data_IF_879676196795
#
_entry.id   IF_879676196795
#
_cell.length_a   1.000
_cell.length_b   1.000
_cell.length_c   1.000
_cell.angle_alpha   90.00
_cell.angle_beta   90.00
_cell.angle_gamma   90.00
#
_symmetry.space_group_name_H-M   'P 1'
#
loop_
_entity.id
_entity.type
_entity.pdbx_description
1 polymer ?
#
# COMPACT_ATOMS: atom_id res chain seq x y z
N UNK A 1 15.03 21.70 -22.70
CA UNK A 1 13.56 21.52 -21.59
C UNK A 1 12.61 20.69 -22.90
N UNK A 2 12.42 19.53 -22.45
CA UNK A 2 11.59 18.71 -23.09
C UNK A 2 10.52 18.48 -22.72
N UNK A 3 9.05 18.24 -23.43
CA UNK A 3 8.05 17.88 -23.33
C UNK A 3 8.03 16.80 -24.02
N UNK A 4 7.15 15.87 -22.98
CA UNK A 4 6.94 14.24 -23.51
C UNK A 4 5.35 14.68 -23.96
N UNK A 5 4.81 14.02 -25.25
CA UNK A 5 3.61 14.45 -26.20
C UNK A 5 3.08 13.45 -25.59
N UNK A 6 3.02 12.18 -25.33
CA UNK A 6 2.37 11.18 -25.11
C UNK A 6 1.43 11.34 -23.89
N UNK A 7 0.01 11.09 -23.97
CA UNK A 7 -1.19 10.67 -23.16
C UNK A 7 -0.54 10.13 -21.90
N UNK A 8 -0.24 10.07 -20.95
CA UNK A 8 -0.26 9.64 -19.78
C UNK A 8 -1.55 9.25 -18.91
N UNK A 9 -2.00 8.48 -18.15
CA UNK A 9 -3.26 7.99 -18.24
C UNK A 9 -3.32 7.64 -16.46
N UNK A 10 -3.79 8.37 -16.27
CA UNK A 10 -4.45 7.62 -14.59
C UNK A 10 -5.32 6.45 -14.44
N UNK A 11 -5.67 5.92 -13.40
CA UNK A 11 -7.22 4.68 -13.78
C UNK A 11 -7.73 4.80 -13.97
N UNK A 12 -8.23 6.61 -13.48
CA UNK A 12 -9.92 7.10 -14.05
C UNK A 12 -9.95 7.12 -15.59
N UNK A 13 -9.52 7.01 -16.05
CA UNK A 13 -8.87 7.49 -17.47
C UNK A 13 -9.38 5.83 -18.39
N UNK A 14 -9.58 4.83 -18.02
CA UNK A 14 -9.84 4.32 -18.44
C UNK A 14 -10.98 3.14 -18.02
N UNK A 15 -10.68 1.98 -18.85
CA UNK A 15 -11.96 0.66 -18.79
C UNK A 15 -10.71 -0.63 -18.83
N UNK A 16 -11.41 -1.54 -18.52
CA UNK A 16 -11.04 -2.79 -18.89
C UNK A 16 -12.21 -3.70 -19.88
N UNK A 17 -11.66 -3.69 -21.40
CA UNK A 17 -12.61 -4.15 -22.07
C UNK A 17 -13.23 -5.77 -21.63
N UNK A 18 -14.52 -5.86 -22.17
CA UNK A 18 -14.89 -7.11 -21.45
C UNK A 18 -14.04 -8.40 -22.90
N UNK A 19 -13.54 -9.73 -22.42
CA UNK A 19 -13.11 -10.74 -23.61
C UNK A 19 -14.35 -11.97 -23.24
N UNK A 20 -14.12 -12.56 -24.31
CA UNK A 20 -14.91 -13.88 -24.20
C UNK A 20 -14.31 -14.90 -22.87
N UNK A 21 -15.38 -15.73 -22.39
CA UNK A 21 -14.13 -16.40 -21.25
C UNK A 21 -14.88 -17.42 -20.93
N UNK A 22 -14.18 -18.62 -20.97
CA UNK A 22 -14.83 -20.40 -20.54
C UNK A 22 -14.71 -20.01 -18.86
N UNK A 23 -14.55 -19.18 -18.07
CA UNK A 23 -14.88 -19.54 -16.83
C UNK A 23 -16.55 -19.40 -16.31
N UNK A 24 -16.74 -20.22 -15.80
CA UNK A 24 -18.24 -20.70 -15.39
C UNK A 24 -18.90 -19.72 -14.19
N UNK A 25 -17.71 -19.68 -13.40
CA UNK A 25 -17.85 -19.05 -11.84
C UNK A 25 -16.66 -18.45 -11.17
N UNK A 26 -16.78 -17.49 -10.51
CA UNK A 26 -15.37 -16.80 -10.10
C UNK A 26 -15.25 -17.40 -9.32
N UNK A 27 -15.25 -18.52 -8.72
CA UNK A 27 -14.78 -19.72 -7.54
C UNK A 27 -13.79 -20.32 -8.37
N UNK A 28 -13.10 -20.02 -10.12
CA UNK A 28 -12.35 -20.92 -10.62
C UNK A 28 -11.46 -20.28 -10.50
N UNK A 29 -11.21 -18.76 -9.93
CA UNK A 29 -10.37 -18.06 -10.13
C UNK A 29 -9.30 -18.01 -8.98
N UNK A 30 -7.80 -18.27 -9.14
CA UNK A 30 -6.93 -18.21 -8.52
C UNK A 30 -6.58 -17.18 -8.33
N UNK A 31 -5.89 -16.26 -6.89
CA UNK A 31 -5.49 -15.42 -6.76
C UNK A 31 -4.09 -15.36 -6.22
N UNK A 32 -3.96 -16.29 -5.86
CA UNK A 32 -2.39 -16.28 -5.46
C UNK A 32 -1.30 -16.50 -6.51
N UNK A 33 -0.22 -16.10 -6.12
CA UNK A 33 1.19 -15.87 -6.93
C UNK A 33 2.27 -16.62 -6.65
N UNK A 34 3.18 -17.13 -7.43
CA UNK A 34 4.30 -17.02 -6.82
C UNK A 34 4.84 -16.31 -7.49
N UNK A 35 6.05 -15.99 -6.46
CA UNK A 35 7.24 -15.15 -6.72
C UNK A 35 8.72 -15.18 -6.13
N UNK A 36 9.28 -15.05 -7.27
CA UNK A 36 10.53 -15.36 -6.89
C UNK A 36 11.59 -14.34 -6.85
N UNK A 37 12.57 -13.89 -5.86
CA UNK A 37 13.16 -12.60 -5.85
C UNK A 37 14.68 -12.75 -6.28
N UNK A 38 15.43 -12.74 -7.25
CA UNK A 38 16.46 -13.04 -7.73
C UNK A 38 17.70 -12.17 -6.91
N UNK A 39 17.33 -11.34 -6.05
CA UNK A 39 18.60 -10.50 -5.28
C UNK A 39 18.14 -11.64 -3.84
N UNK A 40 17.25 -11.67 -3.10
CA UNK A 40 17.36 -12.37 -2.02
C UNK A 40 17.37 -13.65 -1.90
N UNK A 41 17.10 -14.30 -3.15
CA UNK A 41 17.15 -16.11 -2.94
C UNK A 41 15.36 -16.34 -2.09
N UNK A 42 14.74 -15.62 -1.90
CA UNK A 42 13.58 -16.00 -1.23
C UNK A 42 12.48 -16.22 -2.50
N UNK A 43 11.59 -17.08 -2.15
CA UNK A 43 9.99 -17.11 -2.89
C UNK A 43 9.15 -16.70 -1.71
N UNK A 44 8.02 -16.26 -2.54
CA UNK A 44 6.63 -16.16 -1.37
C UNK A 44 5.66 -16.46 -2.26
N UNK A 45 4.55 -17.33 -1.19
CA UNK A 45 3.33 -17.19 -2.44
C UNK A 45 2.39 -16.93 -1.92
N UNK A 46 1.47 -15.58 -2.68
CA UNK A 46 0.79 -14.65 -2.04
C UNK A 46 -0.53 -14.53 -2.71
N UNK A 47 -1.65 -13.61 -1.97
CA UNK A 47 -1.82 -12.62 -3.25
C UNK A 47 -1.54 -11.48 -2.83
N UNK A 48 -1.11 -10.41 -3.98
CA UNK A 48 -0.25 -9.71 -4.04
C UNK A 48 -0.67 -8.23 -3.49
N UNK A 49 -1.26 -8.17 -2.45
CA UNK A 49 -1.97 -6.88 -2.11
C UNK A 49 -1.19 -6.15 -0.87
N UNK A 50 -1.06 -5.47 -0.30
CA UNK A 50 -0.29 -5.09 0.43
C UNK A 50 -1.06 -3.89 1.35
N UNK A 51 -1.41 -3.69 2.61
CA UNK A 51 -1.39 -2.77 3.46
C UNK A 51 -0.30 -1.48 3.76
N UNK A 52 -0.93 -0.45 3.06
CA UNK A 52 0.31 0.51 2.99
C UNK A 52 1.00 0.98 4.68
N UNK A 53 2.69 1.24 4.38
CA UNK A 53 3.22 1.80 5.42
C UNK A 53 2.90 3.09 6.31
N UNK A 54 1.64 3.39 6.54
CA UNK A 54 1.16 4.48 7.07
C UNK A 54 0.62 4.18 8.52
N UNK A 55 0.94 4.87 9.02
CA UNK A 55 0.81 5.05 10.73
C UNK A 55 -0.86 4.81 11.35
N UNK A 56 -1.60 4.65 10.57
CA UNK A 56 -2.95 4.45 10.49
C UNK A 56 -3.33 3.23 9.94
N UNK A 57 -2.90 2.47 8.60
CA UNK A 57 -3.08 1.26 8.02
C UNK A 57 -1.91 0.48 8.48
N UNK A 58 -0.78 0.55 8.06
CA UNK A 58 0.57 -0.30 8.38
C UNK A 58 0.60 -1.01 9.71
N UNK A 59 -0.16 -0.97 10.44
CA UNK A 59 -0.87 -1.90 11.67
C UNK A 59 -0.46 -3.02 11.88
N UNK A 60 0.45 -3.55 13.30
CA UNK A 60 0.50 -4.87 13.64
C UNK A 60 -0.77 -5.98 13.47
N UNK A 61 -1.79 -5.38 13.77
CA UNK A 61 -3.54 -5.95 13.69
C UNK A 61 -3.55 -6.27 12.71
N UNK A 62 -3.58 -5.41 11.55
CA UNK A 62 -3.36 -5.09 9.73
C UNK A 62 -2.73 -6.27 9.11
N UNK A 63 -1.43 -6.39 9.84
CA UNK A 63 -1.45 -7.91 9.61
C UNK A 63 -1.02 -8.81 9.17
N UNK A 64 -1.51 -8.55 10.95
CA UNK A 64 -2.50 -10.58 11.07
C UNK A 64 -3.54 -10.56 10.63
N UNK A 65 -4.23 -9.54 10.13
CA UNK A 65 -5.82 -10.14 9.56
C UNK A 65 -5.56 -10.32 8.04
N UNK A 66 -4.34 -9.43 7.25
CA UNK A 66 -4.14 -9.95 6.01
C UNK A 66 -3.33 -10.96 5.84
N UNK A 67 -2.25 -11.45 6.39
CA UNK A 67 -1.93 -12.78 6.43
C UNK A 67 -3.20 -13.81 6.58
N UNK A 68 -4.53 -13.42 7.22
CA UNK A 68 -5.75 -14.68 7.18
C UNK A 68 -5.99 -14.74 5.88
N UNK A 69 -5.63 -14.05 5.11
CA UNK A 69 -5.92 -13.96 3.08
C UNK A 69 -4.36 -14.05 2.26
N UNK A 70 -3.34 -14.38 2.91
CA UNK A 70 -2.52 -14.49 2.17
C UNK A 70 -1.58 -12.78 1.26
N UNK A 71 -3.06 -11.99 2.20
CA UNK A 71 -2.12 -10.79 1.49
C UNK A 71 -1.37 -10.20 2.47
N UNK A 72 -0.65 -8.96 2.10
CA UNK A 72 0.48 -8.42 2.97
C UNK A 72 0.80 -7.36 3.55
N UNK A 73 1.19 -6.80 4.38
CA UNK A 73 1.37 -5.65 5.33
C UNK A 73 3.07 -5.12 5.16
N UNK A 74 2.83 -3.60 4.87
CA UNK A 74 3.68 -3.02 5.47
C UNK A 74 3.75 -2.45 6.51
N UNK A 75 4.27 -2.54 7.63
CA UNK A 75 4.05 -2.08 8.90
C UNK A 75 4.82 -0.68 8.72
N UNK A 76 4.28 0.68 9.39
CA UNK A 76 4.87 1.99 9.47
C UNK A 76 6.24 2.03 10.75
N UNK A 77 7.19 2.84 10.18
CA UNK A 77 8.50 2.60 10.87
C UNK A 77 8.48 3.38 12.15
N UNK A 78 7.35 3.50 12.98
CA UNK A 78 7.27 4.40 13.83
C UNK A 78 7.01 4.02 15.13
N UNK A 79 6.95 2.64 15.39
CA UNK A 79 6.87 1.15 15.74
C UNK A 79 8.12 1.16 17.07
N UNK A 80 8.08 1.50 18.26
CA UNK A 80 9.21 1.21 19.26
C UNK A 80 9.99 0.01 18.96
N UNK A 81 11.30 -0.11 19.27
CA UNK A 81 12.03 -1.13 18.87
C UNK A 81 11.58 -2.24 19.39
N UNK A 82 11.20 -2.11 20.97
CA UNK A 82 10.82 -3.22 21.75
C UNK A 82 9.34 -4.01 21.28
N UNK A 83 8.41 -3.03 20.65
CA UNK A 83 7.18 -3.61 19.78
C UNK A 83 7.72 -4.43 18.64
N UNK A 84 8.79 -4.06 17.70
CA UNK A 84 9.23 -5.18 16.82
C UNK A 84 9.71 -6.29 17.25
N UNK A 85 10.51 -6.08 17.57
CA UNK A 85 11.38 -7.16 18.55
C UNK A 85 10.05 -8.30 18.90
N UNK A 86 9.36 -7.66 19.90
CA UNK A 86 8.31 -8.61 20.40
C UNK A 86 7.24 -9.29 19.46
N UNK A 87 6.97 -8.68 18.18
CA UNK A 87 6.46 -8.71 17.03
C UNK A 87 7.13 -9.79 16.08
N UNK A 88 8.07 -9.61 15.75
CA UNK A 88 8.93 -10.53 14.96
C UNK A 88 9.78 -11.25 15.68
N UNK A 89 9.24 -11.83 16.46
CA UNK A 89 9.89 -13.16 17.36
C UNK A 89 9.29 -14.20 16.75
N UNK A 90 8.40 -14.09 16.02
CA UNK A 90 8.10 -15.40 14.79
C UNK A 90 7.94 -14.73 13.72
N UNK A 91 8.35 -15.94 12.64
CA UNK A 91 8.91 -15.06 11.30
C UNK A 91 7.27 -15.15 10.16
N UNK A 92 6.61 -13.91 9.81
CA UNK A 92 5.69 -14.07 8.72
C UNK A 92 6.04 -13.46 8.05
N UNK A 93 6.17 -13.86 6.78
CA UNK A 93 6.36 -13.79 4.97
C UNK A 93 5.86 -12.81 4.58
N UNK A 94 4.76 -12.35 5.07
CA UNK A 94 3.61 -11.81 4.20
C UNK A 94 3.92 -9.97 4.79
N UNK A 95 4.45 -10.05 5.77
CA UNK A 95 4.91 -8.70 6.93
C UNK A 95 6.38 -8.08 6.58
N UNK A 96 6.34 -7.18 6.06
CA UNK A 96 7.36 -5.93 5.55
C UNK A 96 7.65 -5.07 6.88
N UNK A 97 9.08 -4.86 7.50
CA UNK A 97 9.12 -4.05 8.63
C UNK A 97 9.24 -2.62 7.40
N UNK A 98 8.74 -1.89 7.88
CA UNK A 98 9.19 -0.33 7.40
C UNK A 98 10.38 0.76 7.63
N UNK A 99 11.43 1.06 6.71
CA UNK A 99 12.38 2.27 7.29
C UNK A 99 12.54 3.22 6.76
N UNK A 100 13.27 4.33 6.73
CA UNK A 100 13.50 5.09 6.23
C UNK A 100 15.15 5.15 5.82
N UNK A 101 15.93 6.26 5.58
CA UNK A 101 17.22 6.53 5.63
C UNK A 101 18.07 6.96 6.34
N UNK A 102 17.63 7.88 7.17
CA UNK A 102 18.45 8.23 8.25
C UNK A 102 19.36 7.64 9.02
N UNK A 103 19.81 8.23 9.78
CA UNK A 103 21.22 7.28 10.62
C UNK A 103 20.49 6.98 11.73
N UNK A 104 19.54 7.41 12.44
CA UNK A 104 18.51 6.73 13.57
C UNK A 104 17.88 5.61 12.80
N UNK A 105 17.48 5.91 11.43
CA UNK A 105 16.52 4.54 10.88
C UNK A 105 17.22 3.34 10.66
N UNK A 106 18.43 3.96 9.83
CA UNK A 106 19.45 2.71 9.86
C UNK A 106 19.66 2.27 11.16
N UNK A 107 20.03 2.56 12.31
CA UNK A 107 20.59 2.22 13.51
C UNK A 107 19.72 1.76 13.84
N UNK A 108 18.53 1.71 14.02
CA UNK A 108 17.20 1.19 14.92
C UNK A 108 16.95 -0.04 13.57
N UNK A 109 16.69 -0.16 12.37
CA UNK A 109 17.01 -1.39 11.91
C UNK A 109 18.23 -2.49 11.74
N UNK A 110 19.35 -2.12 12.37
CA UNK A 110 20.24 -2.78 12.65
C UNK A 110 20.24 -3.57 14.49
N UNK A 111 19.71 -2.70 14.36
CA UNK A 111 19.12 -2.96 16.13
C UNK A 111 18.12 -4.49 16.12
N UNK A 112 16.80 -3.86 14.98
CA UNK A 112 15.61 -5.41 15.19
C UNK A 112 16.62 -6.54 14.54
N UNK A 113 17.21 -6.00 13.34
CA UNK A 113 17.65 -7.36 12.77
C UNK A 113 18.68 -7.99 13.17
N UNK A 114 19.73 -7.18 14.37
CA UNK A 114 20.53 -8.60 14.63
C UNK A 114 20.04 -8.94 15.99
N UNK A 115 18.79 -8.66 16.65
CA UNK A 115 18.73 -9.22 17.63
C UNK A 115 16.96 -10.39 17.36
N UNK A 116 16.84 -10.28 15.74
CA UNK A 116 15.59 -10.85 15.30
C UNK A 116 16.77 -12.41 14.86
N UNK A 117 15.75 -13.41 14.95
CA UNK A 117 16.48 -14.79 14.67
C UNK A 117 16.17 -14.70 13.14
N UNK A 118 14.71 -14.90 12.70
CA UNK A 118 14.08 -14.58 11.55
C UNK A 118 13.82 -13.31 10.85
N UNK A 119 14.71 -13.31 10.22
CA UNK A 119 14.94 -11.21 9.73
C UNK A 119 13.56 -11.48 9.06
N UNK A 120 12.72 -9.93 9.12
CA UNK A 120 11.10 -9.61 8.32
C UNK A 120 11.74 -9.06 6.74
N UNK A 121 11.07 -9.52 6.32
CA UNK A 121 11.37 -8.81 4.82
C UNK A 121 11.24 -6.80 4.80
N UNK A 122 11.74 -6.32 4.23
CA UNK A 122 12.36 -4.84 4.39
C UNK A 122 11.69 -4.09 2.97
N UNK A 123 10.29 -3.23 3.63
CA UNK A 123 10.14 -1.72 3.33
C UNK A 123 11.13 -0.67 3.36
N UNK A 124 11.69 0.11 2.39
CA UNK A 124 12.66 1.13 2.07
C UNK A 124 11.61 2.13 1.87
N UNK A 125 11.30 3.16 2.03
CA UNK A 125 10.48 4.23 2.20
C UNK A 125 10.67 5.79 2.26
N UNK A 126 11.09 6.43 1.07
CA UNK A 126 11.59 7.53 1.07
C UNK A 126 10.07 8.81 -0.41
N UNK A 127 9.96 9.73 0.00
CA UNK A 127 8.91 10.76 -0.44
C UNK A 127 10.12 10.95 -1.76
N UNK A 128 11.06 11.12 -1.99
CA UNK A 128 12.09 10.67 -3.25
C UNK A 128 13.15 9.86 -3.71
N UNK A 129 12.78 9.18 -4.43
CA UNK A 129 13.47 7.47 -4.56
C UNK A 129 14.65 8.32 -5.86
N UNK A 130 14.86 9.24 -6.14
CA UNK A 130 15.64 10.04 -7.27
C UNK A 130 17.44 10.18 -6.63
N UNK A 131 16.99 9.97 -5.37
CA UNK A 131 18.50 10.98 -4.39
C UNK A 131 20.03 10.10 -4.50
N UNK A 132 20.89 10.31 -5.10
CA UNK A 132 22.15 9.37 -4.82
C UNK A 132 22.08 8.71 -3.23
N UNK A 133 21.93 9.20 -2.36
CA UNK A 133 22.23 8.90 -0.66
C UNK A 133 21.11 7.62 -0.51
N UNK A 134 19.55 7.84 -1.28
CA UNK A 134 18.73 6.53 -1.09
C UNK A 134 19.63 5.88 -1.83
N UNK A 135 20.15 5.66 -2.59
CA UNK A 135 20.51 4.31 -4.24
C UNK A 135 21.94 3.95 -2.98
N UNK A 136 22.53 4.69 -2.32
CA UNK A 136 23.69 4.55 -1.67
C UNK A 136 23.30 3.49 -0.25
N UNK A 137 22.11 3.83 0.52
CA UNK A 137 21.83 3.45 1.54
C UNK A 137 20.94 2.30 1.38
N UNK A 138 20.38 2.08 -0.04
CA UNK A 138 20.07 0.71 -0.18
C UNK A 138 21.15 -0.34 -0.50
N UNK A 139 22.01 -0.03 -1.14
CA UNK A 139 23.37 -0.85 -1.66
C UNK A 139 24.00 -1.16 -0.33
N UNK A 140 24.16 -0.72 1.17
CA UNK A 140 25.04 -0.80 1.98
C UNK A 140 23.77 -1.55 2.82
N UNK A 141 22.45 -1.60 2.93
CA UNK A 141 21.67 -2.21 3.91
C UNK A 141 21.51 -4.30 2.82
N UNK A 142 21.66 -3.63 1.76
CA UNK A 142 21.57 -5.39 0.95
C UNK A 142 23.45 -5.76 1.28
N UNK A 143 24.33 -5.19 1.38
CA UNK A 143 25.51 -6.12 1.73
C UNK A 143 25.28 -6.53 3.28
N UNK A 144 24.53 -5.90 4.12
CA UNK A 144 24.53 -5.97 5.63
C UNK A 144 23.17 -7.59 5.23
N UNK A 145 22.30 -7.39 4.56
CA UNK A 145 21.72 -8.32 5.19
C UNK A 145 21.09 -8.81 3.51
N UNK A 146 22.02 -9.77 2.76
CA UNK A 146 21.79 -10.41 1.29
C UNK A 146 20.83 -11.25 0.78
N UNK A 147 20.34 -11.60 2.03
CA UNK A 147 18.81 -12.47 1.86
C UNK A 147 17.59 -12.38 2.36
N UNK A 148 17.33 -11.04 2.51
CA UNK A 148 16.33 -10.51 2.88
C UNK A 148 15.30 -10.12 1.42
N UNK A 149 14.03 -10.01 1.27
CA UNK A 149 13.38 -9.23 0.37
C UNK A 149 13.38 -7.42 0.60
N UNK A 150 13.80 -7.07 -0.36
CA UNK A 150 14.12 -5.66 -0.21
C UNK A 150 12.53 -4.67 -1.22
N UNK A 151 11.76 -4.23 -0.87
CA UNK A 151 10.77 -3.30 -1.64
C UNK A 151 11.31 -1.74 -1.30
N UNK A 152 11.34 -1.22 -2.05
CA UNK A 152 12.12 0.49 -1.99
C UNK A 152 11.36 1.13 -3.14
N UNK A 153 11.08 2.20 -2.61
CA UNK A 153 10.74 3.37 -3.63
C UNK A 153 10.59 4.69 -2.72
N UNK A 154 9.87 5.94 -3.36
CA UNK A 154 8.87 5.83 -4.62
C UNK A 154 9.87 6.56 -5.59
N UNK A 155 9.88 6.32 -6.83
CA UNK A 155 10.19 6.15 -8.18
C UNK A 155 8.59 5.93 -9.45
N UNK A 156 8.99 7.01 -10.61
CA UNK A 156 7.68 6.65 -11.19
C UNK A 156 8.22 6.73 -12.99
N UNK A 157 9.86 6.18 -12.81
CA UNK A 157 10.45 6.04 -14.25
C UNK A 157 11.33 5.02 -14.58
N UNK A 158 11.26 4.18 -15.66
CA UNK A 158 12.10 3.67 -15.83
C UNK A 158 13.78 3.25 -15.71
N UNK A 159 13.88 4.02 -15.69
CA UNK A 159 15.29 4.95 -15.84
C UNK A 159 16.09 4.81 -14.15
N UNK A 160 15.05 4.60 -13.38
CA UNK A 160 15.52 4.64 -11.49
C UNK A 160 14.82 2.92 -11.50
N UNK A 161 13.92 2.73 -12.06
CA UNK A 161 13.76 1.24 -11.53
C UNK A 161 14.82 0.13 -12.00
N UNK A 162 15.73 0.89 -12.96
CA UNK A 162 16.56 -0.52 -13.26
C UNK A 162 17.72 0.16 -12.33
N UNK A 163 18.04 1.51 -12.03
CA UNK A 163 19.17 1.97 -11.47
C UNK A 163 18.67 1.07 -9.54
N UNK A 164 17.50 0.84 -9.59
CA UNK A 164 17.47 0.52 -8.28
C UNK A 164 17.42 -1.30 -8.06
N UNK A 165 16.63 -1.83 -9.44
CA UNK A 165 17.08 -3.28 -9.19
C UNK A 165 18.56 -3.75 -9.42
N UNK A 166 19.25 -2.84 -10.92
CA UNK A 166 20.37 -3.78 -11.34
C UNK A 166 21.70 -3.13 -10.18
N UNK A 167 21.18 -1.78 -9.66
CA UNK A 167 22.66 -1.30 -9.15
C UNK A 167 22.21 -1.30 -7.84
N UNK A 168 21.30 -1.58 -7.27
CA UNK A 168 21.46 -1.28 -5.44
C UNK A 168 20.77 -2.82 -5.29
N UNK A 169 20.10 -3.70 -5.80
CA UNK A 169 20.00 -4.74 -5.52
C UNK A 169 18.42 -5.10 -4.84
N UNK A 170 17.54 -4.40 -5.41
CA UNK A 170 16.19 -3.94 -4.93
C UNK A 170 15.41 -5.23 -5.48
N UNK A 171 14.56 -5.87 -4.84
CA UNK A 171 13.71 -6.96 -5.51
C UNK A 171 12.46 -6.28 -5.84
N UNK A 172 11.99 -5.17 -5.26
CA UNK A 172 10.61 -5.04 -5.49
C UNK A 172 10.61 -3.32 -5.34
N UNK A 173 10.19 -2.97 -6.95
CA UNK A 173 10.59 -1.27 -6.95
C UNK A 173 9.14 -0.65 -6.61
N UNK A 174 8.96 0.21 -5.51
CA UNK A 174 7.41 1.07 -5.19
C UNK A 174 7.38 1.86 -6.11
N UNK A 175 6.29 1.94 -6.96
CA UNK A 175 6.41 2.92 -8.10
C UNK A 175 5.08 3.88 -7.76
N UNK A 176 5.21 5.11 -7.52
CA UNK A 176 3.87 6.16 -7.17
C UNK A 176 4.59 7.52 -6.58
N UNK A 177 4.74 8.53 -7.53
CA UNK A 177 4.36 9.79 -7.09
C UNK A 177 3.24 10.60 -7.47
N UNK A 178 2.40 11.23 -5.94
CA UNK A 178 1.80 12.54 -6.54
C UNK A 178 0.28 11.46 -6.97
N UNK A 179 0.22 10.16 -6.77
CA UNK A 179 -1.07 9.07 -6.98
C UNK A 179 -2.04 9.38 -5.77
N UNK A 180 -1.26 8.92 -4.83
CA UNK A 180 -2.33 8.85 -3.58
C UNK A 180 -3.59 9.91 -3.06
N UNK A 181 -4.22 9.38 -2.48
CA UNK A 181 -5.83 9.78 -2.56
C UNK A 181 -5.42 11.28 -1.42
N UNK A 182 -4.56 11.41 -0.09
CA UNK A 182 -4.27 12.31 0.78
C UNK A 182 -2.64 13.16 0.14
N UNK A 183 -2.54 12.74 -0.84
CA UNK A 183 -1.04 13.24 -1.43
C UNK A 183 -1.65 14.40 -2.35
N UNK A 184 -0.44 15.77 -1.96
CA UNK A 184 -0.55 17.06 -2.48
C UNK A 184 0.28 17.44 -3.24
N UNK A 185 1.70 16.46 -3.34
CA UNK A 185 2.68 16.51 -4.61
C UNK A 185 2.27 17.23 -5.42
N UNK A 186 1.58 16.89 -6.14
CA UNK A 186 0.94 17.20 -7.53
C UNK A 186 0.67 18.62 -6.91
N UNK A 187 0.02 19.46 -6.48
CA UNK A 187 -0.15 20.31 -5.87
C UNK A 187 0.50 21.32 -5.36
N UNK A 188 1.66 21.10 -5.03
CA UNK A 188 2.29 21.76 -4.05
C UNK A 188 3.66 21.86 -4.34
N UNK A 189 4.24 20.76 -5.75
CA UNK A 189 6.02 21.02 -6.28
C UNK A 189 5.35 20.94 -7.44
N UNK A 190 4.29 20.33 -8.09
CA UNK A 190 4.04 20.15 -9.37
C UNK A 190 4.62 19.01 -9.91
N UNK A 191 5.44 18.16 -9.52
CA UNK A 191 6.11 16.90 -9.12
C UNK A 191 5.13 15.70 -9.44
N UNK A 192 4.91 14.73 -10.16
CA UNK A 192 4.10 13.29 -10.36
C UNK A 192 3.94 12.62 -11.36
N UNK A 193 3.21 11.17 -11.72
CA UNK A 193 3.23 10.67 -13.19
C UNK A 193 1.72 10.30 -12.48
N UNK A 194 1.06 10.23 -13.57
CA UNK A 194 -0.25 9.09 -13.94
C UNK A 194 0.05 7.96 -13.82
N UNK A 195 -0.62 7.07 -12.42
CA UNK A 195 -0.13 6.05 -12.11
C UNK A 195 -0.32 4.96 -13.16
N UNK A 196 -1.75 4.98 -13.71
CA UNK A 196 -1.19 3.63 -15.09
C UNK A 196 -0.45 3.91 -15.95
N UNK A 197 0.41 5.10 -16.59
CA UNK A 197 1.19 4.47 -17.07
C UNK A 197 2.49 4.59 -16.62
N UNK A 198 2.63 4.97 -15.19
CA UNK A 198 3.72 4.90 -14.64
C UNK A 198 4.20 3.26 -14.30
N UNK A 199 2.86 2.66 -14.13
CA UNK A 199 3.24 1.48 -13.82
C UNK A 199 3.74 0.69 -15.12
N UNK A 200 3.19 0.83 -16.63
CA UNK A 200 3.31 0.19 -17.27
C UNK A 200 4.90 0.37 -18.09
N UNK A 201 5.01 1.32 -17.83
CA UNK A 201 6.54 2.06 -17.96
C UNK A 201 7.58 1.56 -17.36
N UNK A 202 7.43 1.55 -16.02
CA UNK A 202 7.89 0.73 -14.85
C UNK A 202 8.22 -0.41 -14.82
N UNK A 203 7.29 -1.21 -15.28
CA UNK A 203 6.84 -3.07 -15.17
C UNK A 203 8.18 -3.23 -15.87
N UNK A 204 8.04 -2.65 -17.63
CA UNK A 204 8.82 -3.24 -18.92
C UNK A 204 10.32 -3.25 -18.25
N UNK A 205 10.58 -2.18 -17.35
CA UNK A 205 12.19 -2.21 -17.22
C UNK A 205 12.53 -3.18 -16.06
N UNK A 206 11.21 -3.20 -15.19
CA UNK A 206 11.58 -4.16 -14.03
C UNK A 206 11.82 -5.85 -14.46
N UNK A 207 10.94 -6.17 -15.08
CA UNK A 207 10.43 -7.27 -16.01
C UNK A 207 11.75 -7.87 -16.35
N UNK A 208 12.41 -6.61 -17.15
CA UNK A 208 13.64 -7.24 -18.47
C UNK A 208 14.76 -7.28 -17.10
N UNK A 209 14.52 -7.27 -16.04
CA UNK A 209 15.41 -7.47 -15.03
C UNK A 209 15.17 -8.41 -14.38
N UNK A 210 13.74 -8.78 -14.07
CA UNK A 210 13.46 -10.15 -13.13
C UNK A 210 13.68 -9.76 -11.99
N UNK A 211 13.16 -8.32 -12.00
CA UNK A 211 12.32 -7.73 -10.93
C UNK A 211 10.76 -7.48 -10.78
N UNK A 212 10.43 -6.77 -9.58
CA UNK A 212 8.87 -6.84 -9.43
C UNK A 212 8.70 -5.11 -9.01
N UNK A 213 7.06 -5.18 -9.40
CA UNK A 213 6.80 -3.79 -9.28
C UNK A 213 5.58 -3.76 -8.55
N UNK A 214 5.41 -2.56 -7.40
CA UNK A 214 4.41 -2.53 -6.59
C UNK A 214 3.58 -1.16 -6.55
N UNK A 215 2.60 -1.38 -6.96
CA UNK A 215 1.95 -0.38 -7.73
C UNK A 215 1.72 0.54 -6.61
N UNK A 216 2.29 1.94 -5.58
CA UNK A 216 1.80 2.39 -4.76
C UNK A 216 1.05 3.96 -4.89
N UNK A 217 -0.35 4.05 -4.25
CA UNK A 217 -1.02 4.69 -4.91
C UNK A 217 -2.09 4.33 -6.16
N UNK A 218 -3.11 5.55 -5.75
CA UNK A 218 -3.95 5.77 -6.90
C UNK A 218 -5.37 5.08 -6.84
N UNK A 219 -5.11 3.86 -6.02
CA UNK A 219 -6.41 2.96 -6.06
C UNK A 219 -7.27 3.52 -4.92
N UNK A 220 -8.84 3.84 -5.40
CA UNK A 220 -9.91 3.83 -4.77
C UNK A 220 -11.09 3.22 -4.54
N UNK A 221 -11.20 2.31 -5.20
CA UNK A 221 -11.88 0.89 -5.40
C UNK A 221 -11.31 -0.04 -6.15
N UNK A 222 -12.07 -1.39 -6.08
CA UNK A 222 -11.57 -2.36 -6.22
C UNK A 222 -11.25 -2.29 -7.86
N UNK A 223 -11.99 -1.75 -8.56
CA UNK A 223 -11.40 -1.74 -10.22
C UNK A 223 -10.34 -0.89 -10.29
N UNK A 224 -9.85 -0.23 -9.49
CA UNK A 224 -8.56 0.48 -9.53
C UNK A 224 -6.91 -0.92 -9.62
N UNK A 225 -7.59 -1.53 -8.62
CA UNK A 225 -6.70 -2.54 -8.48
C UNK A 225 -6.33 -3.59 -9.63
N UNK A 226 -7.73 -3.80 -10.37
CA UNK A 226 -8.05 -4.73 -11.81
C UNK A 226 -6.92 -4.01 -12.92
N UNK A 227 -7.11 -2.49 -12.54
CA UNK A 227 -6.45 -1.79 -13.87
C UNK A 227 -4.84 -2.20 -13.49
N UNK A 228 -4.50 -1.55 -12.43
CA UNK A 228 -3.34 -1.74 -11.74
C UNK A 228 -2.61 -2.94 -12.48
N UNK A 229 -3.08 -4.56 -11.69
CA UNK A 229 -2.60 -5.55 -12.13
C UNK A 229 -2.92 -5.65 -14.20
N UNK A 230 -4.09 -5.27 -14.24
CA UNK A 230 -3.79 -4.84 -16.21
C UNK A 230 -2.94 -4.18 -16.44
N UNK A 231 -1.70 -3.55 -15.68
CA UNK A 231 -0.66 -2.38 -16.51
C UNK A 231 0.67 -3.06 -15.96
N UNK A 232 0.08 -4.30 -15.55
CA UNK A 232 1.03 -5.67 -15.18
C UNK A 232 2.12 -5.39 -13.74
N UNK A 233 1.49 -4.57 -13.17
CA UNK A 233 2.07 -4.46 -11.58
C UNK A 233 1.91 -6.02 -11.18
N UNK A 234 3.30 -6.04 -10.30
CA UNK A 234 3.72 -7.38 -9.45
C UNK A 234 3.04 -7.58 -8.40
N UNK A 235 2.74 -6.08 -7.58
CA UNK A 235 1.94 -6.13 -6.15
C UNK A 235 1.29 -4.37 -6.21
N UNK A 236 0.26 -4.45 -5.63
CA UNK A 236 -0.33 -3.78 -5.20
C UNK A 236 -0.33 -2.37 -4.10
N UNK A 237 -0.15 -1.77 -3.24
CA UNK A 237 -0.09 -1.15 -2.23
C UNK A 237 -1.28 -0.28 -1.85
N UNK A 238 -2.15 -0.25 -0.88
CA UNK A 238 -3.76 -0.21 -0.35
C UNK A 238 -3.58 0.96 1.00
N UNK A 239 -3.75 2.37 0.78
CA UNK A 239 -3.73 3.18 1.77
C UNK A 239 -5.33 3.73 2.38
N UNK A 240 -5.38 4.33 1.78
CA UNK A 240 -7.58 4.73 1.62
C UNK A 240 -8.13 3.43 1.53
N UNK A 241 -8.34 2.92 1.29
CA UNK A 241 -9.10 1.73 0.59
C UNK A 241 -9.51 0.97 2.13
N UNK A 242 -8.45 0.78 2.95
CA UNK A 242 -8.25 0.15 3.96
C UNK A 242 -8.27 0.86 5.28
N UNK A 243 -8.37 2.44 5.26
CA UNK A 243 -8.69 3.14 6.08
C UNK A 243 -10.03 2.93 6.72
N UNK A 244 -9.69 3.25 7.54
CA UNK A 244 -11.72 3.55 8.56
C UNK A 244 -12.08 2.02 8.41
N UNK A 245 -11.31 0.95 8.99
CA UNK A 245 -11.64 -0.37 9.05
C UNK A 245 -11.04 -0.93 10.42
N UNK A 246 -11.65 -1.61 11.25
CA UNK A 246 -11.68 -1.75 12.70
C UNK A 246 -10.08 -2.21 12.91
N UNK A 247 -8.95 -2.52 12.03
CA UNK A 247 -7.68 -3.08 12.19
C UNK A 247 -6.81 -1.77 12.25
N UNK A 248 -7.40 -0.46 11.60
CA UNK A 248 -6.37 0.62 11.28
C UNK A 248 -5.88 1.61 13.40
N UNK A 249 -5.02 1.71 13.30
CA UNK A 249 -4.69 2.91 14.12
C UNK A 249 -5.01 4.04 13.88
N UNK A 250 -4.74 4.72 15.16
CA UNK A 250 -5.07 6.31 14.91
C UNK A 250 -5.78 6.90 15.86
N UNK A 251 -6.19 8.30 15.23
CA UNK A 251 -7.17 9.27 16.02
C UNK A 251 -8.52 8.52 15.94
N UNK A 252 -9.49 7.97 16.51
CA UNK A 252 -10.44 8.04 16.42
C UNK A 252 -11.86 8.95 17.05
N UNK A 253 -12.64 9.35 16.00
CA UNK A 253 -13.63 9.69 16.85
C UNK A 253 -14.79 9.18 17.08
N UNK A 254 -15.47 9.19 18.53
CA UNK A 254 -15.90 7.99 19.16
C UNK A 254 -17.31 8.69 19.55
N UNK A 255 -18.69 8.13 19.35
CA UNK A 255 -19.97 8.16 19.77
C UNK A 255 -20.17 7.46 20.84
N UNK A 256 -20.41 7.95 21.94
CA UNK A 256 -20.59 7.40 23.20
C UNK A 256 -22.33 7.40 23.87
N UNK A 257 -22.73 5.81 23.50
CA UNK A 257 -24.43 5.38 23.88
C UNK A 257 -24.64 5.08 24.92
N UNK A 258 -24.95 5.43 26.58
CA UNK A 258 -25.77 5.21 27.39
C UNK A 258 -26.93 3.97 26.94
N UNK A 259 -26.09 2.76 27.45
CA UNK A 259 -26.77 1.40 27.25
C UNK A 259 -28.09 1.25 28.71
N UNK A 260 -29.16 1.68 28.91
CA UNK A 260 -29.77 0.69 30.03
C UNK A 260 -30.38 -0.18 30.07
N UNK A 261 -30.01 -1.14 30.69
CA UNK A 261 -30.98 -2.32 30.78
C UNK A 261 -31.90 -2.51 30.85
N UNK A 262 -32.19 -1.64 32.06
CA UNK A 262 -33.99 -1.43 31.97
C UNK A 262 -34.94 -0.44 32.03
N UNK A 263 -34.65 0.68 31.23
CA UNK A 263 -35.63 1.38 30.65
C UNK A 263 -35.15 2.66 29.62
N UNK A 264 -36.28 3.10 28.87
CA UNK A 264 -36.47 3.82 27.86
C UNK A 264 -35.98 5.22 27.70
N UNK A 265 -35.70 5.81 28.89
CA UNK A 265 -35.69 7.50 28.82
C UNK A 265 -34.82 7.85 30.22
N UNK A 266 -33.65 8.55 29.49
CA UNK A 266 -32.69 9.56 30.34
C UNK A 266 -32.64 10.09 31.97
N UNK A 267 -31.67 9.38 32.29
CA UNK A 267 -30.72 10.21 33.61
C UNK A 267 -29.43 10.16 33.42
N UNK A 268 -28.57 10.58 33.85
CA UNK A 268 -27.05 9.94 33.52
C UNK A 268 -26.37 10.23 34.81
N UNK A 269 -26.79 9.68 35.75
CA UNK A 269 -25.76 9.27 36.75
C UNK A 269 -26.14 8.60 37.77
N UNK A 270 -26.92 6.94 37.39
CA UNK A 270 -26.82 5.84 38.11
C UNK A 270 -26.01 5.03 37.75
N UNK A 271 -25.17 4.26 38.68
CA UNK A 271 -24.22 3.21 38.47
C UNK A 271 -24.36 1.91 37.83
N UNK A 272 -26.14 2.35 37.02
CA UNK A 272 -25.66 0.94 36.53
C UNK A 272 -26.06 1.43 34.82
N UNK A 273 -25.21 2.64 34.09
CA UNK A 273 -25.32 2.68 33.04
C UNK A 273 -23.50 1.84 32.32
N UNK A 274 -23.86 1.39 31.32
CA UNK A 274 -22.55 0.55 30.66
C UNK A 274 -22.39 1.85 29.31
N UNK A 275 -21.64 2.53 29.31
CA UNK A 275 -21.51 3.71 27.78
C UNK A 275 -21.19 2.53 27.00
N UNK A 276 -21.39 2.04 25.57
CA UNK A 276 -21.12 1.25 24.52
C UNK A 276 -20.46 2.54 23.92
N UNK A 277 -19.28 2.61 23.60
CA UNK A 277 -18.35 3.41 22.89
C UNK A 277 -18.27 2.43 21.25
N UNK A 278 -18.67 3.43 20.13
CA UNK A 278 -18.59 3.27 18.83
C UNK A 278 -17.02 3.90 18.43
N UNK A 279 -16.28 3.75 16.95
CA UNK A 279 -15.70 4.34 16.05
C UNK A 279 -16.66 4.67 15.29
N UNK A 280 -16.70 6.19 14.99
CA UNK A 280 -17.24 6.85 13.88
C UNK A 280 -16.50 7.01 12.83
N UNK A 281 -15.53 7.76 13.11
CA UNK A 281 -14.40 8.38 12.13
C UNK A 281 -13.09 8.22 12.58
N UNK A 282 -12.04 8.18 11.48
CA UNK A 282 -10.61 7.74 11.42
C UNK A 282 -10.36 9.30 10.64
N UNK A 283 -9.35 9.96 11.33
CA UNK A 283 -8.12 11.01 11.32
C UNK A 283 -7.10 10.23 10.08
N UNK A 284 -7.44 10.58 8.79
CA UNK A 284 -6.77 9.79 7.89
C UNK A 284 -5.71 10.72 6.98
N UNK A 285 -4.34 10.98 7.24
CA UNK A 285 -3.15 11.64 6.50
C UNK A 285 -2.31 11.10 5.60
N UNK A 286 -2.01 12.09 4.92
CA UNK A 286 -0.41 11.86 4.13
C UNK A 286 0.66 11.72 4.89
N UNK A 287 1.65 10.78 4.63
CA UNK A 287 2.93 11.04 5.50
C UNK A 287 3.91 11.70 5.51
N UNK A 288 3.81 12.91 4.23
CA UNK A 288 4.16 14.37 4.62
C UNK A 288 3.05 15.37 4.51
N UNK A 289 2.30 14.93 5.59
CA UNK A 289 1.24 15.98 5.85
C UNK A 289 1.64 16.97 7.04
N UNK A 290 1.16 18.11 7.62
CA UNK A 290 1.43 18.56 8.54
C UNK A 290 1.19 17.46 10.09
N UNK A 291 -0.07 16.86 10.03
CA UNK A 291 -0.37 16.11 11.29
C UNK A 291 0.91 14.95 11.57
N UNK A 292 1.26 14.30 10.60
CA UNK A 292 2.47 13.34 10.47
C UNK A 292 3.79 14.18 10.39
N UNK A 293 3.79 15.24 10.57
CA UNK A 293 5.26 16.03 10.79
C UNK A 293 4.91 16.45 12.47
N UNK A 294 4.02 16.72 13.01
CA UNK A 294 3.75 17.44 14.18
C UNK A 294 3.87 16.31 14.82
N UNK A 295 3.46 14.48 14.79
CA UNK A 295 3.34 13.84 15.25
C UNK A 295 4.53 13.17 15.56
N UNK A 296 5.25 12.96 14.41
CA UNK A 296 6.86 12.54 14.30
C UNK A 296 7.87 13.14 13.80
N UNK A 297 7.76 14.40 13.52
CA UNK A 297 9.05 15.21 13.85
C UNK A 297 8.93 16.60 14.46
N UNK A 298 8.09 16.89 15.24
CA UNK A 298 8.40 18.00 16.15
C UNK A 298 7.51 18.88 15.53
N UNK A 299 7.45 18.74 14.27
CA UNK A 299 6.78 20.26 13.43
C UNK A 299 6.92 20.21 11.84
N UNK A 300 6.40 21.15 11.22
CA UNK A 300 6.78 21.82 9.75
C UNK A 300 8.48 22.55 9.96
N UNK A 301 9.56 22.30 9.36
CA UNK A 301 10.19 23.12 9.36
C UNK A 301 10.17 24.28 8.48
N UNK A 302 10.88 25.43 9.09
CA UNK A 302 10.49 26.70 7.73
C UNK A 302 11.02 26.21 6.33
N UNK A 303 11.71 25.57 6.11
CA UNK A 303 11.99 24.93 4.60
C UNK A 303 11.03 23.94 3.88
N UNK A 304 10.25 23.61 4.25
CA UNK A 304 9.45 22.70 4.27
C UNK A 304 7.85 22.99 3.56
N UNK A 305 7.32 22.17 2.79
CA UNK A 305 6.10 22.54 2.98
C UNK A 305 5.24 20.91 3.21
N UNK A 306 3.89 20.77 3.48
CA UNK A 306 3.23 20.30 3.79
C UNK A 306 2.45 19.43 2.30
N UNK A 307 3.14 18.15 1.76
CA UNK A 307 2.65 17.58 0.65
C UNK A 307 1.48 16.48 0.62
N UNK A 308 0.80 16.68 2.22
CA UNK A 308 -0.17 15.66 2.45
C UNK A 308 -1.59 16.59 2.87
N UNK A 309 -2.55 15.92 3.09
CA UNK A 309 -3.93 16.56 3.78
C UNK A 309 -4.51 15.61 4.63
N UNK A 310 -4.86 15.88 5.49
CA UNK A 310 -5.85 15.43 6.30
C UNK A 310 -7.06 15.43 6.14
N UNK A 311 -7.80 14.14 6.45
CA UNK A 311 -9.51 13.94 6.30
C UNK A 311 -10.19 13.16 7.30
N UNK A 312 -11.50 13.11 7.75
CA UNK A 312 -11.98 12.38 8.46
C UNK A 312 -12.53 11.41 7.16
N UNK A 313 -12.22 10.32 7.84
CA UNK A 313 -12.81 8.66 6.98
C UNK A 313 -14.19 8.18 8.20
N UNK A 314 -15.35 8.07 7.21
CA UNK A 314 -16.09 7.39 8.40
C UNK A 314 -15.84 5.57 8.57
N UNK A 315 -16.40 5.04 9.50
CA UNK A 315 -16.22 3.99 10.00
C UNK A 315 -16.57 2.80 8.79
N UNK A 316 -15.92 2.17 8.37
CA UNK A 316 -16.18 0.94 7.86
C UNK A 316 -16.49 -0.22 7.42
N UNK A 317 -16.44 -0.22 8.92
CA UNK A 317 -16.64 -2.32 9.41
C UNK A 317 -15.64 -2.82 9.77
N UNK A 318 -15.17 -3.74 9.54
CA UNK A 318 -14.33 -5.14 9.34
C UNK A 318 -13.17 -4.87 8.50
N UNK A 319 -11.78 -5.14 8.41
CA UNK A 319 -10.90 -4.95 7.17
C UNK A 319 -11.30 -6.52 6.28
N UNK A 320 -12.24 -7.64 7.42
CA UNK A 320 -12.54 -8.58 6.97
C UNK A 320 -12.95 -8.87 5.31
N UNK A 321 -14.20 -7.88 5.84
CA UNK A 321 -15.36 -7.81 4.93
C UNK A 321 -14.71 -6.54 3.51
N UNK A 322 -13.96 -5.39 4.07
CA UNK A 322 -13.19 -5.01 2.50
C UNK A 322 -12.15 -5.62 2.25
N UNK A 323 -11.25 -6.80 2.94
CA UNK A 323 -10.54 -7.69 2.21
C UNK A 323 -11.04 -8.28 1.11
N UNK A 324 -12.22 -9.05 1.96
CA UNK A 324 -13.36 -9.95 0.86
C UNK A 324 -14.05 -8.99 0.37
N UNK A 325 -14.27 -7.68 -0.12
CA UNK A 325 -14.73 -7.36 -1.00
C UNK A 325 -13.57 -6.99 -2.24
N UNK A 326 -12.65 -6.42 -2.15
CA UNK A 326 -11.32 -6.83 -3.17
C UNK A 326 -11.21 -7.72 -3.63
N UNK A 327 -10.88 -8.81 -3.08
CA UNK A 327 -10.77 -10.30 -3.65
C UNK A 327 -12.18 -10.65 -4.32
N UNK A 328 -13.54 -9.98 -4.75
CA UNK A 328 -14.37 -10.39 -5.21
C UNK A 328 -14.15 -9.68 -6.14
N UNK A 329 -13.95 -8.21 -6.11
CA UNK A 329 -13.76 -7.40 -7.50
C UNK A 329 -12.45 -8.04 -8.25
N UNK A 330 -11.62 -8.94 -7.83
CA UNK A 330 -10.72 -9.43 -8.32
C UNK A 330 -11.07 -10.60 -9.26
N UNK A 331 -11.78 -11.33 -8.77
CA UNK A 331 -12.16 -12.87 -9.22
C UNK A 331 -13.37 -12.13 -10.29
N UNK A 332 -14.14 -11.12 -10.09
CA UNK A 332 -14.77 -10.78 -11.15
C UNK A 332 -14.20 -10.13 -12.14
N UNK A 333 -13.09 -9.28 -12.25
CA UNK A 333 -12.34 -8.74 -13.69
C UNK A 333 -12.02 -10.39 -14.28
N UNK A 334 -11.50 -10.71 -13.30
CA UNK A 334 -10.93 -12.10 -14.01
C UNK A 334 -12.19 -12.79 -14.76
N UNK A 335 -12.94 -13.31 -14.22
CA UNK A 335 -14.28 -13.42 -15.02
C UNK A 335 -14.68 -12.87 -16.64
N UNK A 336 -14.86 -11.39 -16.27
CA UNK A 336 -14.79 -10.79 -17.32
C UNK A 336 -13.84 -10.68 -18.69
N UNK A 337 -12.77 -11.00 -18.07
CA UNK A 337 -11.54 -11.07 -19.05
C UNK A 337 -11.00 -12.53 -19.51
N UNK A 338 -11.72 -13.24 -18.93
CA UNK A 338 -11.04 -14.87 -19.41
C UNK A 338 -9.98 -15.15 -18.65
N UNK A 339 -9.68 -14.44 -17.42
CA UNK A 339 -8.39 -15.15 -16.90
C UNK A 339 -8.77 -15.95 -15.74
N UNK A 340 -8.12 -17.15 -15.94
CA UNK A 340 -8.21 -18.10 -14.66
C UNK A 340 -7.17 -17.68 -13.26
N UNK A 341 -6.07 -16.81 -13.60
CA UNK A 341 -5.43 -16.57 -12.48
C UNK A 341 -4.86 -15.42 -12.71
N UNK A 342 -4.48 -14.90 -11.39
CA UNK A 342 -4.30 -13.32 -11.23
C UNK A 342 -3.02 -13.05 -12.05
N UNK A 343 -1.78 -13.75 -12.18
CA UNK A 343 -0.95 -13.86 -13.27
C UNK A 343 -1.46 -13.66 -14.71
N UNK A 344 -2.27 -13.92 -15.09
CA UNK A 344 -3.04 -13.57 -17.00
C UNK A 344 -3.80 -12.38 -17.14
N UNK A 345 -3.94 -11.61 -15.76
CA UNK A 345 -4.46 -10.51 -16.17
C UNK A 345 -3.85 -9.46 -16.98
N UNK A 346 -2.93 -9.44 -17.11
CA UNK A 346 -2.04 -8.40 -17.76
C UNK A 346 -2.33 -8.84 -19.37
N UNK A 347 -1.96 -10.11 -19.84
CA UNK A 347 -1.96 -10.94 -21.38
C UNK A 347 -3.41 -10.70 -21.33
N UNK A 348 -4.63 -11.08 -20.95
CA UNK A 348 -5.96 -10.68 -21.05
C UNK A 348 -6.85 -9.53 -21.31
N UNK A 349 -6.04 -8.63 -20.25
CA UNK A 349 -6.37 -6.78 -20.37
C UNK A 349 -5.97 -6.22 -22.10
N UNK A 350 -7.26 -5.11 -21.97
CA UNK A 350 -7.27 -4.44 -23.41
C UNK A 350 -7.87 -3.27 -22.87
N UNK A 351 -7.00 -2.20 -22.38
CA UNK A 351 -7.68 -1.04 -21.83
C UNK A 351 -8.63 -0.26 -23.32
N UNK A 352 -9.56 0.79 -22.93
CA UNK A 352 -10.37 1.67 -23.58
C UNK A 352 -10.06 3.10 -22.90
N UNK A 353 -9.98 3.80 -23.81
CA UNK A 353 -9.66 5.51 -23.03
C UNK A 353 -11.02 5.68 -22.78
N UNK A 354 -11.59 6.70 -21.97
CA UNK A 354 -13.03 6.85 -21.45
C UNK A 354 -13.12 8.53 -20.61
N UNK A 355 -14.14 9.44 -21.55
CA UNK A 355 -14.50 10.39 -20.21
C UNK A 355 -14.79 9.79 -18.83
N UNK A 356 -15.35 9.23 -18.81
CA UNK A 356 -15.94 8.62 -17.34
C UNK A 356 -15.78 6.90 -17.22
N UNK A 357 -15.46 6.68 -16.01
CA UNK A 357 -15.44 5.33 -15.46
C UNK A 357 -16.43 4.57 -14.80
N UNK A 358 -17.78 5.14 -14.34
CA UNK A 358 -18.80 5.23 -13.79
C UNK A 358 -20.17 5.86 -13.73
N UNK A 359 -20.78 5.45 -13.66
CA UNK A 359 -22.27 6.30 -13.96
C UNK A 359 -22.54 6.85 -12.16
N UNK A 360 -22.58 8.09 -12.32
CA UNK A 360 -22.78 9.30 -11.02
C UNK A 360 -24.20 9.19 -10.32
N UNK A 361 -25.04 8.66 -11.22
CA UNK A 361 -26.62 8.88 -11.00
C UNK A 361 -26.94 9.00 -9.65
N UNK A 362 -26.49 7.89 -8.75
CA UNK A 362 -26.73 7.80 -7.05
C UNK A 362 -25.10 7.80 -6.40
N UNK A 363 -24.26 8.55 -6.28
CA UNK A 363 -23.09 8.77 -5.80
C UNK A 363 -23.17 10.18 -5.15
#
# INVERSE_FOLDING_TARGET
>A
MKIINDTKLDFEDVLIRPKRSSLQSRSEVSLSRHFVFPHSKRTIDCVPIIAANMDTTGSMLMSDTMSKYDCLTALHKHYSTEKLLNYFSEYNPYCFYSTGISENDLHKLTTVYDKTECKPNLCIDVANGYSEHFVDAIKKIREWYSDIIIMAGNVVTPEMVEELIFHAGVDIVKVGIGSGSVCTTRLKAGVGYPQLSAIMECTDAAHGLNGHICSDGGCKIPADICKAFGGNADFVMLGSMLAGTDCCEGEWEHEYRCVNKNSTWWQSKDPGYTTDRRKVSLQFYGMSSKEAMHKHNGGVADYRTSEGKCVSIPYKGTTEETIKDILGGLRSCCTYIGASKLKDIPKTTTFIQVNRTHNRIYS
#
